data_IF_849605601744
#
_entry.id   IF_849605601744
#
_cell.length_a   1.000
_cell.length_b   1.000
_cell.length_c   1.000
_cell.angle_alpha   90.00
_cell.angle_beta   90.00
_cell.angle_gamma   90.00
#
_symmetry.space_group_name_H-M   'P 1'
#
loop_
_entity.id
_entity.type
_entity.pdbx_description
1 polymer ?
#
# COMPACT_ATOMS: atom_id res chain seq x y z
N UNK A 1 9.80 14.77 37.45
CA UNK A 1 10.26 12.82 37.25
C UNK A 1 10.81 12.48 35.82
N UNK A 2 11.98 12.18 36.26
CA UNK A 2 12.97 12.29 35.00
C UNK A 2 12.99 11.01 34.24
N UNK A 3 13.33 10.78 33.06
CA UNK A 3 12.89 9.71 32.19
C UNK A 3 12.80 8.17 32.81
N UNK A 4 13.18 8.12 33.63
CA UNK A 4 13.78 6.40 34.21
C UNK A 4 12.10 5.92 34.62
N UNK A 5 11.08 6.81 35.30
CA UNK A 5 9.90 7.11 35.74
C UNK A 5 8.82 6.33 34.71
N UNK A 6 8.76 7.07 33.51
CA UNK A 6 8.34 6.77 32.51
C UNK A 6 7.95 4.80 32.11
N UNK A 7 9.62 4.27 31.96
CA UNK A 7 9.78 3.10 31.31
C UNK A 7 8.89 2.32 32.62
N UNK A 8 9.28 2.50 33.65
CA UNK A 8 8.59 1.76 34.61
C UNK A 8 7.34 1.72 34.82
N UNK A 9 6.86 2.96 34.90
CA UNK A 9 5.36 3.15 34.64
C UNK A 9 4.83 2.22 33.43
N UNK A 10 5.54 2.17 32.22
CA UNK A 10 4.67 1.43 31.02
C UNK A 10 4.93 -0.17 31.30
N UNK A 11 5.96 -0.18 31.57
CA UNK A 11 6.39 -1.87 32.28
C UNK A 11 5.38 -2.62 32.98
N UNK A 12 5.01 -1.74 34.33
CA UNK A 12 3.89 -2.04 35.66
C UNK A 12 2.66 -1.87 34.84
N UNK A 13 2.35 -0.75 33.66
CA UNK A 13 1.08 -0.89 32.73
C UNK A 13 0.48 -2.22 32.24
N UNK A 14 1.37 -2.61 31.58
CA UNK A 14 1.24 -3.40 30.42
C UNK A 14 1.34 -4.62 31.66
N UNK A 15 1.89 -4.97 32.35
CA UNK A 15 1.68 -5.91 33.38
C UNK A 15 0.14 -6.08 34.09
N UNK A 16 -0.35 -4.99 34.59
CA UNK A 16 -1.27 -4.92 35.53
C UNK A 16 -2.61 -5.35 34.61
N UNK A 17 -2.41 -4.68 33.30
CA UNK A 17 -3.44 -4.50 32.17
C UNK A 17 -3.24 -5.20 30.84
N UNK A 18 -3.07 -6.67 31.05
CA UNK A 18 -2.61 -7.45 29.85
C UNK A 18 -3.64 -7.78 28.25
N UNK A 19 -4.99 -7.88 29.31
CA UNK A 19 -5.97 -8.17 28.27
C UNK A 19 -6.64 -7.00 27.26
N UNK A 20 -6.37 -5.74 28.16
CA UNK A 20 -6.78 -4.18 27.38
C UNK A 20 -5.55 -3.64 26.75
N UNK A 21 -4.51 -4.41 26.85
CA UNK A 21 -3.12 -3.80 25.71
C UNK A 21 -3.65 -4.88 24.28
N UNK A 22 -3.64 -5.83 24.83
CA UNK A 22 -3.94 -6.81 23.99
C UNK A 22 -5.26 -6.30 22.68
N UNK A 23 -6.33 -5.77 23.80
CA UNK A 23 -7.57 -5.45 22.67
C UNK A 23 -7.29 -4.60 22.32
N UNK A 24 -6.19 -3.49 22.38
CA UNK A 24 -5.83 -2.31 21.28
C UNK A 24 -5.07 -2.70 20.23
N UNK A 25 -3.98 -3.58 20.74
CA UNK A 25 -3.03 -4.21 19.96
C UNK A 25 -4.00 -4.97 18.51
N UNK A 26 -4.67 -6.13 19.04
CA UNK A 26 -5.33 -6.43 17.90
C UNK A 26 -6.33 -5.59 17.06
N UNK A 27 -7.32 -4.62 17.74
CA UNK A 27 -7.97 -3.54 16.74
C UNK A 27 -6.85 -2.81 15.63
N UNK A 28 -5.47 -2.38 16.61
CA UNK A 28 -4.85 -1.79 15.73
C UNK A 28 -4.06 -2.70 14.09
N UNK A 29 -4.13 -3.73 14.64
CA UNK A 29 -3.43 -5.05 13.70
C UNK A 29 -3.98 -4.98 12.51
N UNK A 30 -5.62 -5.48 13.24
CA UNK A 30 -6.50 -5.47 12.17
C UNK A 30 -7.03 -4.78 11.20
N UNK A 31 -6.88 -3.25 11.88
CA UNK A 31 -7.40 -1.99 10.88
C UNK A 31 -6.17 -1.80 10.05
N UNK A 32 -4.97 -2.46 10.46
CA UNK A 32 -3.71 -1.58 9.09
C UNK A 32 -3.80 -3.18 8.34
N UNK A 33 -4.31 -4.35 8.72
CA UNK A 33 -4.10 -5.81 7.64
C UNK A 33 -4.78 -5.50 6.30
N UNK A 34 -5.92 -4.98 6.16
CA UNK A 34 -6.54 -4.56 4.96
C UNK A 34 -6.02 -3.25 3.97
N UNK A 35 -5.88 -2.21 4.64
CA UNK A 35 -4.54 -1.53 3.49
C UNK A 35 -3.65 -1.86 3.01
N UNK A 36 -2.74 -2.83 4.03
CA UNK A 36 -1.58 -2.99 3.86
C UNK A 36 -2.18 -3.91 2.68
N UNK A 37 -2.58 -5.30 2.97
CA UNK A 37 -3.37 -5.99 1.75
C UNK A 37 -3.10 -5.29 0.18
N UNK A 38 -4.07 -4.44 0.52
CA UNK A 38 -4.39 -3.84 -0.54
C UNK A 38 -3.06 -3.21 -1.29
N UNK A 39 -1.91 -2.52 -0.56
CA UNK A 39 -0.95 -2.24 -0.64
C UNK A 39 -0.23 -2.75 -1.66
N UNK A 40 0.45 -4.04 -0.86
CA UNK A 40 0.80 -4.94 -1.37
C UNK A 40 0.20 -6.05 -2.69
N UNK A 41 -1.20 -5.92 -3.08
CA UNK A 41 -1.34 -6.05 -4.13
C UNK A 41 -1.12 -5.02 -5.04
N UNK A 42 -1.53 -4.15 -4.72
CA UNK A 42 -1.11 -2.81 -6.07
C UNK A 42 0.29 -2.42 -6.65
N UNK A 43 1.35 -3.03 -5.63
CA UNK A 43 2.25 -2.88 -5.81
C UNK A 43 2.75 -3.87 -6.54
N UNK A 44 2.54 -5.66 -6.38
CA UNK A 44 2.70 -6.98 -7.07
C UNK A 44 2.09 -6.73 -8.15
N UNK A 45 1.14 -6.13 -8.27
CA UNK A 45 0.09 -6.11 -9.61
C UNK A 45 1.17 -5.38 -10.69
N UNK A 46 1.17 -3.81 -10.74
CA UNK A 46 1.87 -3.34 -11.19
C UNK A 46 3.18 -3.66 -11.82
N UNK A 47 4.20 -4.37 -10.69
CA UNK A 47 5.01 -4.60 -11.10
C UNK A 47 5.03 -5.87 -11.89
N UNK A 48 4.34 -6.78 -11.70
CA UNK A 48 4.11 -8.60 -12.56
C UNK A 48 3.73 -7.94 -13.55
N UNK A 49 2.45 -6.66 -14.17
CA UNK A 49 2.24 -5.88 -15.28
C UNK A 49 3.79 -5.41 -15.94
N UNK A 50 4.27 -4.78 -15.57
CA UNK A 50 5.79 -4.24 -15.99
C UNK A 50 6.84 -5.03 -16.43
N UNK A 51 6.65 -6.61 -15.72
CA UNK A 51 7.54 -7.25 -16.28
C UNK A 51 7.38 -8.21 -17.66
N UNK A 52 5.83 -8.55 -17.80
CA UNK A 52 5.12 -9.04 -18.66
C UNK A 52 5.25 -7.90 -19.91
N UNK A 53 4.91 -6.37 -19.77
CA UNK A 53 5.56 -5.49 -20.60
C UNK A 53 6.75 -5.75 -20.96
N UNK A 54 7.69 -5.49 -20.15
CA UNK A 54 9.63 -5.84 -20.95
C UNK A 54 9.23 -7.36 -21.63
N UNK A 55 8.85 -8.51 -21.33
CA UNK A 55 9.03 -9.86 -21.73
C UNK A 55 8.48 -9.91 -23.13
N UNK A 56 7.12 -9.03 -23.28
CA UNK A 56 6.53 -8.89 -24.65
C UNK A 56 7.34 -8.15 -25.55
N UNK A 57 8.04 -6.86 -25.20
CA UNK A 57 8.50 -6.09 -26.10
C UNK A 57 10.10 -6.71 -26.25
N UNK A 58 11.00 -7.60 -25.33
CA UNK A 58 12.03 -8.05 -25.50
C UNK A 58 12.77 -6.81 -25.13
N UNK A 59 12.43 -5.59 -25.17
CA UNK A 59 13.44 -4.35 -25.39
C UNK A 59 13.98 -3.95 -27.14
N UNK A 60 12.83 -4.44 -27.56
CA UNK A 60 12.70 -4.04 -29.03
C UNK A 60 11.45 -2.86 -29.54
N UNK A 61 12.08 -2.28 -30.50
CA UNK A 61 10.63 -1.15 -31.06
C UNK A 61 9.80 -1.76 -31.71
N UNK A 62 9.89 -2.57 -32.68
CA UNK A 62 9.09 -3.10 -33.37
C UNK A 62 9.35 -4.53 -33.63
N UNK A 63 8.34 -5.72 -33.57
CA UNK A 63 7.97 -6.93 -33.76
C UNK A 63 7.26 -7.02 -35.00
N UNK A 64 7.51 -8.28 -36.03
CA UNK A 64 7.15 -7.67 -37.42
C UNK A 64 6.60 -9.57 -36.87
N UNK A 65 5.30 -10.02 -36.73
CA UNK A 65 4.71 -11.48 -36.77
C UNK A 65 4.75 -12.08 -38.24
N UNK A 66 4.59 -13.06 -37.55
CA UNK A 66 4.48 -13.90 -38.75
C UNK A 66 5.20 -14.46 -40.19
N UNK A 67 7.12 -13.40 -39.83
CA UNK A 67 7.88 -13.31 -40.86
C UNK A 67 8.92 -15.25 -40.55
N UNK A 68 9.20 -14.85 -41.73
CA UNK A 68 10.37 -16.40 -42.13
C UNK A 68 11.50 -15.28 -41.91
N UNK A 69 12.68 -16.29 -41.74
CA UNK A 69 13.96 -15.53 -41.70
C UNK A 69 14.55 -14.74 -42.75
N UNK A 70 13.97 -15.03 -44.13
CA UNK A 70 14.20 -14.17 -45.31
C UNK A 70 13.82 -13.11 -45.29
N UNK A 71 12.78 -12.77 -44.79
CA UNK A 71 11.72 -11.35 -44.30
C UNK A 71 12.69 -10.05 -43.79
N UNK A 72 13.61 -10.85 -42.81
CA UNK A 72 14.55 -10.35 -42.10
C UNK A 72 15.51 -9.23 -43.03
N UNK A 73 15.81 -9.87 -43.90
CA UNK A 73 16.66 -9.06 -45.31
C UNK A 73 15.82 -7.55 -45.59
N UNK A 74 14.48 -7.67 -45.70
CA UNK A 74 13.49 -6.53 -46.69
C UNK A 74 13.95 -5.21 -45.77
N UNK A 75 14.32 -5.35 -44.22
CA UNK A 75 14.05 -4.46 -42.97
C UNK A 75 15.58 -4.09 -42.63
N UNK A 76 16.52 -4.91 -43.90
CA UNK A 76 18.25 -4.08 -43.20
C UNK A 76 18.60 -3.06 -43.92
N UNK A 77 19.61 -2.32 -43.53
CA UNK A 77 20.19 -0.97 -44.00
C UNK A 77 18.95 -0.11 -43.80
N UNK A 78 18.41 0.20 -42.92
CA UNK A 78 17.39 1.25 -42.46
C UNK A 78 18.15 2.29 -41.58
N UNK A 79 18.78 3.36 -42.15
CA UNK A 79 19.29 4.48 -41.10
C UNK A 79 18.42 4.76 -40.07
N UNK A 80 19.27 4.59 -38.51
CA UNK A 80 18.25 4.64 -37.72
C UNK A 80 17.59 3.55 -36.88
N UNK A 81 17.89 2.46 -37.43
CA UNK A 81 17.14 1.54 -36.97
C UNK A 81 18.21 0.51 -36.45
N UNK A 82 18.08 -0.76 -35.80
CA UNK A 82 18.77 -2.09 -35.98
C UNK A 82 19.40 -2.81 -36.86
N UNK A 83 20.19 -3.45 -36.82
CA UNK A 83 20.25 -4.79 -37.44
C UNK A 83 18.90 -5.59 -37.37
N UNK A 84 17.94 -6.08 -38.38
CA UNK A 84 16.84 -7.35 -37.95
C UNK A 84 17.55 -7.99 -37.68
N UNK A 85 16.68 -9.03 -36.87
CA UNK A 85 17.31 -10.18 -36.51
C UNK A 85 15.54 -10.92 -36.46
N UNK A 86 16.23 -12.28 -36.42
CA UNK A 86 14.33 -13.49 -36.63
C UNK A 86 14.71 -14.31 -35.69
N UNK A 87 13.72 -14.52 -34.93
CA UNK A 87 13.85 -15.07 -33.77
C UNK A 87 12.65 -15.68 -33.76
N UNK A 88 11.85 -17.45 -33.45
CA UNK A 88 10.38 -17.83 -33.28
C UNK A 88 8.82 -17.02 -33.83
N UNK A 89 9.14 -16.74 -35.51
CA UNK A 89 8.60 -16.53 -36.47
C UNK A 89 8.38 -15.19 -36.62
N UNK A 90 9.35 -14.55 -35.55
CA UNK A 90 9.04 -12.68 -35.48
C UNK A 90 10.48 -12.27 -35.94
N UNK A 91 10.41 -11.24 -36.60
CA UNK A 91 11.52 -10.55 -36.68
C UNK A 91 11.83 -9.00 -36.15
N UNK A 92 12.56 -8.89 -35.44
CA UNK A 92 12.69 -7.71 -34.14
C UNK A 92 13.58 -6.31 -34.79
N UNK A 93 13.14 -5.65 -34.43
CA UNK A 93 13.85 -4.42 -35.32
C UNK A 93 13.61 -3.27 -33.86
N UNK A 94 14.89 -2.32 -33.47
CA UNK A 94 15.21 -1.64 -32.20
C UNK A 94 15.87 -0.20 -33.08
N UNK A 95 14.91 0.89 -32.57
CA UNK A 95 15.30 2.07 -32.90
C UNK A 95 16.92 2.39 -31.91
N UNK A 96 17.97 2.73 -32.75
CA UNK A 96 19.40 2.79 -32.22
C UNK A 96 19.55 4.11 -31.29
N UNK A 97 18.36 5.30 -30.83
CA UNK A 97 18.98 6.21 -30.58
C UNK A 97 17.41 6.25 -29.01
N UNK A 98 17.52 6.41 -28.32
CA UNK A 98 16.53 6.33 -27.19
C UNK A 98 15.74 7.89 -27.04
N UNK A 99 16.48 8.35 -27.28
CA UNK A 99 16.04 9.99 -27.62
C UNK A 99 14.75 9.94 -28.88
N UNK A 100 15.03 9.10 -29.78
CA UNK A 100 14.29 9.48 -30.83
C UNK A 100 13.74 8.05 -30.75
N UNK A 101 13.57 6.64 -29.82
CA UNK A 101 12.64 6.55 -29.26
C UNK A 101 11.26 6.98 -28.66
N UNK A 102 11.76 7.28 -27.62
CA UNK A 102 10.67 8.54 -26.80
C UNK A 102 9.84 9.55 -27.84
N UNK A 103 9.93 9.63 -28.65
CA UNK A 103 9.68 10.33 -29.50
C UNK A 103 8.74 10.02 -30.28
N UNK A 104 7.26 10.29 -30.21
CA UNK A 104 6.23 9.65 -30.65
C UNK A 104 6.19 9.55 -33.06
N UNK A 105 6.47 11.24 -32.63
CA UNK A 105 6.61 10.93 -34.29
C UNK A 105 7.53 10.67 -35.06
N UNK A 106 8.76 10.17 -34.02
CA UNK A 106 9.42 9.34 -34.93
C UNK A 106 9.14 8.01 -34.99
N UNK A 107 8.94 7.19 -34.17
CA UNK A 107 8.13 6.09 -33.74
C UNK A 107 6.67 6.16 -35.08
N UNK A 108 6.04 6.69 -35.09
CA UNK A 108 5.41 7.08 -36.46
C UNK A 108 5.52 7.38 -37.83
N UNK A 109 7.06 7.67 -38.20
CA UNK A 109 7.83 7.87 -38.94
C UNK A 109 8.25 6.56 -39.66
N UNK A 110 9.57 5.80 -38.61
CA UNK A 110 9.79 4.47 -39.10
C UNK A 110 8.69 3.69 -39.24
N UNK A 111 8.02 3.19 -38.01
CA UNK A 111 6.62 2.75 -38.21
C UNK A 111 6.00 2.58 -39.99
N UNK A 112 6.01 3.53 -40.68
CA UNK A 112 5.44 4.12 -41.66
C UNK A 112 6.09 3.49 -42.71
N UNK A 113 7.52 3.69 -42.33
CA UNK A 113 9.01 3.33 -43.71
C UNK A 113 8.25 1.57 -43.26
N UNK A 114 8.38 0.97 -42.48
CA UNK A 114 8.29 -0.16 -42.34
C UNK A 114 7.24 -0.97 -42.82
N UNK A 115 6.23 -0.94 -43.06
CA UNK A 115 4.77 -0.31 -43.73
C UNK A 115 4.74 -0.60 -44.67
N UNK A 116 5.63 0.31 -45.33
CA UNK A 116 6.21 0.75 -47.03
C UNK A 116 6.82 -0.42 -47.80
N UNK A 117 8.15 -1.03 -46.94
CA UNK A 117 8.86 -1.76 -47.38
C UNK A 117 8.25 -3.18 -47.22
N UNK A 118 7.16 -3.34 -46.03
CA UNK A 118 6.31 -4.56 -46.54
C UNK A 118 5.28 -4.92 -47.40
N UNK A 119 4.65 -3.58 -47.69
CA UNK A 119 3.62 -3.83 -49.42
C UNK A 119 4.68 -3.92 -50.27
N UNK A 120 5.97 -3.45 -50.24
CA UNK A 120 6.51 -3.70 -51.58
C UNK A 120 6.96 -5.33 -51.69
N UNK A 121 7.55 -5.85 -50.36
CA UNK A 121 7.30 -7.53 -50.18
C UNK A 121 6.20 -8.13 -50.49
N UNK A 122 5.16 -7.89 -51.15
CA UNK A 122 4.12 -8.41 -51.21
C UNK A 122 3.53 -9.74 -50.38
N UNK A 123 3.51 -9.17 -48.96
CA UNK A 123 3.33 -10.24 -48.14
C UNK A 123 2.70 -9.46 -47.13
N UNK A 124 1.20 -10.14 -47.42
CA UNK A 124 -0.13 -9.19 -46.71
C UNK A 124 -0.27 -10.13 -45.32
N UNK A 125 0.51 -11.52 -44.95
CA UNK A 125 0.34 -12.03 -43.70
C UNK A 125 1.08 -11.29 -42.29
N UNK A 126 1.83 -10.41 -42.70
CA UNK A 126 3.19 -9.76 -41.13
C UNK A 126 2.22 -8.35 -41.35
N UNK A 127 2.45 -9.11 -39.89
CA UNK A 127 1.98 -7.85 -38.95
C UNK A 127 2.64 -7.40 -37.73
N UNK A 128 3.05 -6.08 -37.84
CA UNK A 128 3.53 -5.00 -37.28
C UNK A 128 3.27 -4.34 -36.22
N UNK A 129 3.84 -4.62 -34.71
CA UNK A 129 3.56 -4.15 -33.56
C UNK A 129 4.70 -3.30 -33.08
N UNK A 130 4.24 -2.12 -32.64
CA UNK A 130 4.98 -1.49 -32.50
C UNK A 130 5.03 -0.80 -30.69
N UNK A 131 6.23 -0.99 -29.94
CA UNK A 131 6.07 -0.85 -28.23
C UNK A 131 6.85 0.58 -28.53
N UNK A 132 6.27 1.37 -27.63
CA UNK A 132 6.42 2.56 -27.24
C UNK A 132 7.62 2.53 -26.07
N UNK A 133 8.67 3.03 -25.92
CA UNK A 133 9.96 3.20 -24.93
C UNK A 133 9.47 3.15 -23.75
N UNK A 134 8.67 3.59 -22.63
CA UNK A 134 7.65 3.11 -21.73
C UNK A 134 7.20 2.15 -21.59
N UNK A 135 6.25 1.56 -22.26
CA UNK A 135 6.18 0.49 -22.40
C UNK A 135 6.96 -0.89 -22.51
N UNK A 136 8.03 -0.69 -23.51
CA UNK A 136 9.26 -1.65 -23.64
C UNK A 136 10.22 -1.59 -22.50
N UNK A 137 10.16 -0.49 -21.52
CA UNK A 137 10.76 -0.24 -19.99
C UNK A 137 9.86 -0.91 -18.80
N UNK A 138 8.73 -1.47 -19.19
CA UNK A 138 7.94 -1.58 -17.89
C UNK A 138 6.96 -0.14 -17.34
N UNK A 139 7.31 0.93 -18.15
CA UNK A 139 6.58 2.20 -17.34
C UNK A 139 5.08 1.72 -18.01
N UNK A 140 3.93 1.41 -17.36
CA UNK A 140 2.57 1.17 -18.10
C UNK A 140 2.03 2.43 -18.07
N UNK A 141 1.51 3.26 -18.83
CA UNK A 141 0.82 4.73 -19.13
C UNK A 141 -0.82 4.06 -19.23
N UNK A 142 -1.06 3.04 -19.25
CA UNK A 142 -2.31 2.89 -19.50
C UNK A 142 -3.71 3.32 -18.28
N UNK A 143 -4.47 4.26 -18.91
CA UNK A 143 -5.50 4.97 -17.96
C UNK A 143 -6.88 4.00 -17.11
N UNK A 144 -7.11 2.84 -17.75
CA UNK A 144 -7.43 2.26 -17.03
C UNK A 144 -7.06 1.49 -15.70
N UNK A 145 -5.54 1.10 -16.18
CA UNK A 145 -4.70 0.47 -14.79
C UNK A 145 -4.42 1.43 -14.25
N UNK A 146 -4.15 2.61 -14.33
CA UNK A 146 -3.91 3.75 -13.48
C UNK A 146 -5.50 4.48 -12.60
N UNK A 147 -6.59 4.08 -13.65
CA UNK A 147 -7.66 4.27 -12.82
C UNK A 147 -8.11 3.46 -11.56
N UNK A 148 -8.16 1.83 -12.22
CA UNK A 148 -8.37 1.05 -11.08
C UNK A 148 -7.48 1.39 -9.49
N UNK A 149 -5.74 1.85 -9.76
CA UNK A 149 -5.20 1.61 -8.65
C UNK A 149 -5.44 2.80 -7.98
N UNK A 150 -5.87 3.74 -8.08
CA UNK A 150 -6.93 4.67 -7.46
C UNK A 150 -7.73 4.77 -7.02
N UNK A 151 -8.73 4.40 -7.36
CA UNK A 151 -9.75 3.88 -7.13
C UNK A 151 -9.25 2.92 -5.27
N UNK A 152 -8.65 1.84 -5.74
CA UNK A 152 -8.07 1.13 -4.73
C UNK A 152 -7.09 1.69 -3.59
N UNK A 153 -6.57 2.90 -3.88
CA UNK A 153 -5.90 3.91 -2.90
C UNK A 153 -6.68 4.77 -2.23
N UNK A 154 -7.69 5.05 -3.00
CA UNK A 154 -8.83 5.79 -2.06
C UNK A 154 -9.86 4.77 -1.12
N UNK A 155 -10.14 3.82 -1.28
CA UNK A 155 -10.80 2.87 -0.59
C UNK A 155 -9.82 2.71 0.49
N UNK A 156 -8.69 2.64 0.41
CA UNK A 156 -7.41 2.23 1.77
C UNK A 156 -7.69 3.25 2.51
N UNK A 157 -7.45 4.68 2.15
CA UNK A 157 -7.70 5.38 2.78
C UNK A 157 -8.97 5.56 3.81
N UNK A 158 -10.30 5.61 2.67
CA UNK A 158 -11.45 5.17 3.60
C UNK A 158 -11.64 3.90 4.36
N UNK A 159 -10.97 3.14 4.45
CA UNK A 159 -11.11 1.81 5.71
C UNK A 159 -10.57 2.61 6.77
N UNK A 160 -9.28 3.39 6.84
CA UNK A 160 -8.12 3.80 7.59
C UNK A 160 -8.91 4.66 8.44
N UNK A 161 -9.74 6.09 8.04
CA UNK A 161 -10.94 6.45 8.64
C UNK A 161 -12.06 5.40 9.72
N UNK A 162 -12.33 4.67 9.07
CA UNK A 162 -13.55 3.80 9.35
C UNK A 162 -12.63 3.49 10.71
N UNK A 163 -11.69 2.51 10.71
CA UNK A 163 -10.81 2.15 11.53
C UNK A 163 -10.73 3.30 12.78
N UNK A 164 -10.02 4.29 12.65
CA UNK A 164 -9.56 5.40 13.03
C UNK A 164 -10.69 5.66 14.13
N UNK A 165 -12.48 5.80 13.72
CA UNK A 165 -13.39 5.64 14.50
C UNK A 165 -13.67 4.67 15.03
N UNK A 166 -13.56 3.58 14.53
CA UNK A 166 -13.86 1.98 16.03
C UNK A 166 -12.26 2.57 17.13
N UNK A 167 -11.44 2.73 16.37
CA UNK A 167 -10.17 2.89 17.76
C UNK A 167 -10.32 4.37 18.76
N UNK A 168 -11.51 5.36 17.98
CA UNK A 168 -11.69 6.35 18.94
C UNK A 168 -12.47 5.94 19.92
N UNK A 169 -13.58 5.39 19.64
CA UNK A 169 -14.61 4.76 20.33
C UNK A 169 -13.93 3.75 21.73
N UNK A 170 -12.75 2.49 21.48
CA UNK A 170 -12.06 1.78 21.87
C UNK A 170 -11.45 2.58 22.91
N UNK A 171 -11.08 3.50 22.27
CA UNK A 171 -9.81 4.77 23.30
C UNK A 171 -10.69 5.28 24.35
N UNK A 172 -11.60 5.92 23.99
CA UNK A 172 -12.84 6.79 24.96
C UNK A 172 -12.78 5.40 26.35
N UNK A 173 -13.30 4.61 25.82
CA UNK A 173 -13.78 3.40 26.85
C UNK A 173 -12.51 3.34 27.71
N UNK A 174 -11.54 2.85 27.37
CA UNK A 174 -9.99 2.48 27.88
C UNK A 174 -10.20 3.72 28.66
N UNK A 175 -9.93 5.11 28.57
CA UNK A 175 -9.82 6.35 29.25
C UNK A 175 -10.59 6.70 30.43
N UNK A 176 -12.00 6.37 29.96
CA UNK A 176 -12.99 6.00 31.07
C UNK A 176 -12.77 5.11 32.25
N UNK A 177 -12.40 4.10 31.94
CA UNK A 177 -11.66 2.98 33.05
C UNK A 177 -10.15 3.62 33.80
N UNK A 178 -9.28 4.18 33.17
CA UNK A 178 -8.65 5.15 33.79
C UNK A 178 -8.88 6.18 34.30
N UNK A 179 -9.45 6.98 34.76
CA UNK A 179 -10.39 7.91 34.94
C UNK A 179 -9.57 8.05 36.71
N UNK A 180 -9.82 7.16 37.61
CA UNK A 180 -9.36 6.64 38.95
C UNK A 180 -8.08 7.46 38.75
N UNK A 181 -7.01 6.29 37.85
CA UNK A 181 -5.32 6.23 37.92
C UNK A 181 -4.85 7.51 37.04
N UNK A 182 -5.73 8.54 36.49
CA UNK A 182 -5.69 9.63 35.92
C UNK A 182 -5.58 10.64 37.59
N UNK A 183 -6.45 10.46 38.20
CA UNK A 183 -6.75 11.49 39.59
C UNK A 183 -5.45 11.28 40.38
N UNK A 184 -5.49 10.06 40.33
CA UNK A 184 -4.71 9.34 41.57
C UNK A 184 -2.26 10.07 40.71
N UNK A 185 -2.20 9.68 39.64
CA UNK A 185 -1.45 10.63 39.29
C UNK A 185 -1.42 12.15 39.52
N UNK A 186 -2.39 12.72 39.17
CA UNK A 186 -2.63 14.35 39.41
C UNK A 186 -2.55 14.79 40.65
N UNK A 187 -3.08 13.50 41.88
CA UNK A 187 -2.87 13.93 43.29
C UNK A 187 -1.45 13.90 43.98
N UNK A 188 -0.38 12.80 43.20
CA UNK A 188 0.74 13.23 43.26
C UNK A 188 1.70 13.87 42.39
N UNK A 189 0.71 15.29 42.03
CA UNK A 189 1.04 16.07 41.56
C UNK A 189 2.04 16.28 39.96
N UNK A 190 1.62 15.10 39.03
CA UNK A 190 1.58 15.18 37.97
C UNK A 190 0.96 16.19 37.01
N UNK A 191 1.94 16.75 36.26
CA UNK A 191 0.63 17.87 35.28
C UNK A 191 0.20 16.86 34.19
N UNK A 192 -0.93 17.26 33.88
CA UNK A 192 -1.93 17.16 32.75
C UNK A 192 -1.08 16.71 31.31
N UNK A 193 0.12 17.65 30.92
CA UNK A 193 0.95 17.28 29.92
C UNK A 193 1.71 16.18 30.33
N UNK A 194 2.06 15.43 30.98
CA UNK A 194 3.00 14.71 31.40
C UNK A 194 1.97 13.27 31.45
N UNK A 195 0.96 13.66 32.21
CA UNK A 195 -0.28 12.67 31.59
C UNK A 195 -0.57 11.69 30.40
N UNK A 196 -0.63 13.19 29.80
CA UNK A 196 -0.91 12.86 28.26
C UNK A 196 0.32 12.46 27.46
N UNK A 197 1.48 12.93 27.49
CA UNK A 197 2.55 12.20 27.05
C UNK A 197 2.67 10.46 27.62
N UNK A 198 2.64 10.58 28.76
CA UNK A 198 2.37 9.12 28.86
C UNK A 198 1.76 8.10 28.30
N UNK A 199 0.34 8.82 28.07
CA UNK A 199 -0.50 7.80 27.20
C UNK A 199 -0.28 7.66 25.47
N UNK A 200 0.53 8.84 25.02
CA UNK A 200 0.98 8.81 23.55
C UNK A 200 2.16 7.67 23.56
N UNK A 201 3.11 7.69 24.88
CA UNK A 201 3.81 6.85 24.59
C UNK A 201 3.31 4.96 24.84
N UNK A 202 2.29 5.13 25.75
CA UNK A 202 2.20 3.57 25.56
C UNK A 202 1.54 3.51 24.36
N UNK A 203 0.29 4.54 23.52
CA UNK A 203 -0.28 4.05 22.49
C UNK A 203 0.96 3.52 21.53
N UNK A 204 2.20 4.63 21.52
CA UNK A 204 3.07 4.37 20.43
C UNK A 204 4.04 3.11 20.54
N UNK A 205 4.19 2.46 21.52
CA UNK A 205 4.85 1.27 21.59
C UNK A 205 3.92 -0.05 21.12
N UNK A 206 2.53 0.37 21.80
CA UNK A 206 0.88 -0.31 20.76
C UNK A 206 1.28 -0.83 19.59
N UNK A 207 1.10 0.54 18.81
CA UNK A 207 1.27 0.85 17.88
C UNK A 207 2.21 0.64 16.66
N UNK A 208 3.80 0.62 16.75
CA UNK A 208 4.39 -0.19 16.70
C UNK A 208 4.75 -1.55 16.43
N UNK A 209 4.09 -2.26 17.31
CA UNK A 209 4.11 -3.76 17.53
C UNK A 209 2.99 -3.88 16.73
N UNK A 210 1.69 -3.46 16.51
CA UNK A 210 0.70 -3.76 15.92
C UNK A 210 1.31 -3.74 14.17
N UNK A 211 1.72 -2.22 13.60
CA UNK A 211 2.61 -1.94 12.52
C UNK A 211 3.34 -3.47 12.37
N UNK A 212 4.02 -3.99 12.97
CA UNK A 212 5.20 -4.97 12.41
C UNK A 212 4.46 -6.44 12.13
N UNK A 213 3.53 -6.56 13.31
CA UNK A 213 2.55 -8.03 12.98
C UNK A 213 1.58 -7.35 11.82
N UNK A 214 1.14 -6.68 11.89
CA UNK A 214 -0.20 -6.20 10.28
C UNK A 214 0.96 -6.42 9.21
N UNK A 215 1.88 -6.24 9.19
CA UNK A 215 2.90 -6.17 7.99
C UNK A 215 3.15 -7.64 7.72
N UNK A 216 3.75 -7.92 8.86
CA UNK A 216 4.07 -9.63 8.58
C UNK A 216 2.88 -10.49 8.29
N UNK A 217 1.44 -10.04 8.87
CA UNK A 217 0.13 -11.22 8.61
C UNK A 217 0.44 -10.45 7.10
N UNK A 218 -0.02 -9.33 7.00
CA UNK A 218 -0.28 -8.87 5.57
C UNK A 218 0.18 -9.49 4.11
N UNK A 219 1.72 -9.34 4.55
CA UNK A 219 2.88 -9.99 4.15
C UNK A 219 2.77 -11.74 3.35
N UNK A 220 2.84 -12.32 4.36
CA UNK A 220 2.30 -14.04 4.97
C UNK A 220 1.08 -14.35 4.02
N UNK A 221 0.30 -13.68 4.16
CA UNK A 221 -1.46 -13.73 3.48
C UNK A 221 -0.71 -13.22 1.94
N UNK A 222 -0.98 -12.55 1.55
CA UNK A 222 -0.27 -12.10 0.17
C UNK A 222 0.15 -13.20 -0.36
N UNK A 223 1.33 -13.46 0.31
CA UNK A 223 2.30 -14.52 -0.61
C UNK A 223 1.90 -16.03 -0.50
N UNK A 224 0.76 -16.01 0.00
CA UNK A 224 -0.09 -17.41 0.14
C UNK A 224 -0.75 -17.42 -0.62
N UNK A 225 -1.63 -16.45 -0.97
CA UNK A 225 -2.65 -15.93 -1.97
C UNK A 225 -2.25 -16.28 -3.50
N UNK A 226 -1.07 -15.33 -3.53
CA UNK A 226 -0.64 -15.70 -4.68
C UNK A 226 0.23 -16.97 -5.60
N UNK A 227 0.57 -17.71 -4.16
CA UNK A 227 1.17 -19.46 -4.46
C UNK A 227 -0.30 -20.16 -4.95
N UNK A 228 -1.15 -20.39 -4.44
CA UNK A 228 -2.14 -20.69 -4.45
C UNK A 228 -3.08 -20.39 -5.35
N UNK A 229 -2.49 -19.37 -5.44
CA UNK A 229 -3.82 -18.69 -7.24
C UNK A 229 -2.89 -19.26 -8.15
N UNK A 230 -1.49 -18.81 -8.22
CA UNK A 230 -0.85 -19.33 -9.48
C UNK A 230 -0.97 -20.95 -9.79
N UNK A 231 -0.52 -21.72 -8.60
CA UNK A 231 -1.02 -23.32 -8.87
C UNK A 231 -1.96 -23.57 -9.05
N UNK A 232 -2.83 -22.92 -9.30
CA UNK A 232 -4.64 -22.99 -9.64
C UNK A 232 -4.86 -22.79 -10.74
N UNK A 233 -4.04 -21.86 -11.40
CA UNK A 233 -4.26 -21.54 -12.63
C UNK A 233 -2.76 -21.59 -13.93
N UNK A 234 -1.57 -22.09 -13.50
CA UNK A 234 -0.67 -21.84 -14.57
C UNK A 234 -1.23 -22.77 -15.99
N UNK A 235 -2.51 -22.88 -16.27
CA UNK A 235 -3.15 -23.21 -17.60
C UNK A 235 -3.73 -22.07 -17.84
N UNK A 236 -4.19 -21.11 -17.16
CA UNK A 236 -4.87 -20.00 -17.97
C UNK A 236 -4.77 -18.58 -17.56
N UNK A 237 -3.03 -18.54 -17.68
CA UNK A 237 -2.70 -17.13 -18.65
C UNK A 237 -2.46 -15.83 -17.92
N UNK A 238 -2.50 -16.43 -15.78
CA UNK A 238 -2.47 -14.81 -14.91
C UNK A 238 -0.54 -15.02 -14.58
N UNK A 239 0.28 -15.03 -15.69
CA UNK A 239 1.44 -14.93 -15.36
C UNK A 239 2.31 -13.62 -15.06
N UNK A 240 1.39 -12.32 -14.74
CA UNK A 240 1.59 -11.10 -14.30
C UNK A 240 1.26 -10.41 -12.96
N UNK A 241 1.01 -11.86 -11.84
CA UNK A 241 1.05 -11.48 -10.50
C UNK A 241 2.22 -11.68 -9.58
N UNK A 242 2.91 -11.28 -9.88
CA UNK A 242 4.47 -11.02 -8.62
C UNK A 242 4.54 -10.70 -7.87
N UNK A 243 4.74 -11.29 -6.97
CA UNK A 243 4.55 -10.72 -5.47
C UNK A 243 5.81 -9.93 -5.17
N UNK A 244 5.75 -8.63 -4.89
CA UNK A 244 6.25 -7.59 -4.54
C UNK A 244 6.18 -6.74 -3.36
N UNK A 245 6.93 -6.21 -2.65
CA UNK A 245 6.73 -5.16 -1.36
C UNK A 245 7.16 -3.88 -2.06
N UNK A 246 6.79 -2.53 -2.08
CA UNK A 246 7.60 -1.71 -1.86
C UNK A 246 7.47 -1.27 -0.88
N UNK A 247 8.98 -1.26 -0.18
CA UNK A 247 9.15 -0.35 1.17
C UNK A 247 8.46 1.03 1.47
N UNK A 248 8.59 1.58 -0.03
CA UNK A 248 8.37 3.15 0.46
C UNK A 248 6.59 3.68 0.98
N UNK A 249 5.64 2.61 -0.24
CA UNK A 249 4.38 2.54 0.05
C UNK A 249 3.77 1.84 1.20
N UNK A 250 4.48 0.84 1.43
CA UNK A 250 4.29 0.11 3.09
C UNK A 250 4.80 1.13 4.27
N UNK A 251 6.01 1.83 4.14
CA UNK A 251 5.98 2.62 5.30
C UNK A 251 5.19 3.93 4.97
N UNK A 252 4.63 4.51 3.94
CA UNK A 252 3.65 5.65 3.77
C UNK A 252 2.19 5.35 4.65
N UNK A 253 1.48 3.85 3.97
CA UNK A 253 0.77 3.29 4.54
C UNK A 253 0.52 3.15 5.97
N UNK A 254 1.41 2.94 6.76
CA UNK A 254 1.74 2.93 8.20
C UNK A 254 1.86 4.26 8.32
N UNK A 255 2.75 5.35 8.37
CA UNK A 255 2.67 6.69 8.82
C UNK A 255 1.78 7.89 8.75
N UNK A 256 0.84 7.23 7.56
CA UNK A 256 -0.28 7.86 7.47
C UNK A 256 -1.55 7.82 7.81
N UNK A 257 -1.72 6.27 8.75
CA UNK A 257 -2.48 5.59 9.47
C UNK A 257 -1.97 5.58 11.18
N UNK A 258 -0.91 5.66 10.76
CA UNK A 258 -0.01 6.72 12.76
C UNK A 258 -1.09 7.89 12.59
N UNK A 259 -0.28 8.94 11.50
CA UNK A 259 -1.27 10.73 11.74
C UNK A 259 -2.79 10.57 12.03
N UNK A 260 -3.67 9.47 11.41
CA UNK A 260 -5.19 9.80 11.66
C UNK A 260 -4.96 9.26 12.86
N UNK A 261 -4.58 7.79 13.20
CA UNK A 261 -4.51 7.30 15.12
C UNK A 261 -4.40 8.36 15.82
N UNK A 262 -2.77 9.12 15.81
CA UNK A 262 -2.17 9.99 16.64
C UNK A 262 -3.62 11.29 16.77
N UNK A 263 -3.63 11.92 15.49
CA UNK A 263 -5.37 12.97 15.42
C UNK A 263 -6.17 12.88 16.47
N UNK A 264 -6.80 11.29 16.21
CA UNK A 264 -8.24 10.86 16.78
C UNK A 264 -7.64 10.94 18.48
N UNK A 265 -6.69 10.41 18.81
CA UNK A 265 -6.25 10.22 20.33
C UNK A 265 -5.92 11.37 20.88
N UNK A 266 -5.18 12.90 19.86
CA UNK A 266 -5.33 14.21 20.59
C UNK A 266 -6.71 14.75 20.67
N UNK A 267 -7.54 15.03 19.91
CA UNK A 267 -8.97 14.88 20.18
C UNK A 267 -9.60 14.07 21.03
N UNK A 268 -9.90 12.92 21.65
CA UNK A 268 -10.03 12.69 22.81
C UNK A 268 -9.81 13.22 23.95
N UNK A 269 -8.33 13.24 23.76
CA UNK A 269 -7.02 13.85 25.16
C UNK A 269 -7.95 15.66 25.38
N UNK A 270 -7.91 16.20 24.67
CA UNK A 270 -8.79 17.50 24.45
C UNK A 270 -9.80 18.04 24.67
N UNK A 271 -10.79 16.95 24.47
CA UNK A 271 -12.38 16.66 24.66
C UNK A 271 -12.81 16.62 26.47
N UNK A 272 -11.83 15.27 26.85
CA UNK A 272 -11.55 15.22 28.14
C UNK A 272 -10.89 16.63 29.25
N UNK A 273 -10.21 17.19 28.54
CA UNK A 273 -9.61 18.44 29.56
C UNK A 273 -11.06 19.67 29.33
N UNK A 274 -11.54 19.96 28.78
CA UNK A 274 -12.94 20.62 29.18
C UNK A 274 -13.63 20.16 30.07
N UNK A 275 -13.83 19.03 30.14
CA UNK A 275 -14.84 18.49 31.60
C UNK A 275 -14.40 18.72 32.60
N UNK A 276 -14.54 19.58 33.33
CA UNK A 276 -14.02 20.32 34.76
C UNK A 276 -14.54 19.10 35.74
N UNK A 277 -13.33 18.73 36.56
CA UNK A 277 -12.71 17.62 37.29
C UNK A 277 -14.53 18.07 38.17
N UNK A 278 -15.19 18.75 38.96
CA UNK A 278 -16.44 18.72 39.24
C UNK A 278 -18.10 18.12 38.62
N UNK A 279 -17.58 18.72 36.45
CA UNK A 279 -18.35 17.35 35.93
C UNK A 279 -18.15 16.21 35.97
N UNK A 280 -17.19 15.73 36.38
CA UNK A 280 -17.06 14.12 36.34
C UNK A 280 -17.38 13.97 37.67
N UNK A 281 -16.92 14.10 38.64
CA UNK A 281 -17.62 13.54 39.95
C UNK A 281 -19.27 13.83 40.41
N UNK A 282 -20.18 14.81 39.75
CA UNK A 282 -21.10 14.46 39.63
C UNK A 282 -21.87 13.51 38.47
N UNK A 283 -21.02 13.28 37.52
CA UNK A 283 -21.60 12.11 36.57
C UNK A 283 -21.42 10.63 37.76
N UNK A 284 -20.50 10.67 38.29
CA UNK A 284 -20.16 9.48 38.94
C UNK A 284 -20.72 8.98 40.19
N UNK A 285 -21.05 10.33 40.48
CA UNK A 285 -22.73 10.20 42.04
C UNK A 285 -23.80 9.76 40.92
N UNK A 286 -24.34 10.53 39.87
CA UNK A 286 -25.23 10.50 39.73
C UNK A 286 -25.69 8.55 38.89
N UNK A 287 -24.35 7.68 38.32
CA UNK A 287 -24.50 6.35 38.07
C UNK A 287 -24.39 5.56 39.29
N UNK A 288 -23.99 5.94 40.11
CA UNK A 288 -23.66 5.50 41.19
C UNK A 288 -25.29 4.95 42.47
N UNK A 289 -25.58 6.51 42.00
CA UNK A 289 -27.22 6.43 42.21
C UNK A 289 -27.87 5.53 41.84
N UNK A 290 -27.94 5.72 39.87
CA UNK A 290 -28.89 4.85 39.42
C UNK A 290 -28.26 3.28 38.96
N UNK A 291 -27.38 2.89 39.62
CA UNK A 291 -27.14 1.62 40.08
C UNK A 291 -27.58 1.38 41.34
N UNK A 292 -27.96 2.06 42.24
CA UNK A 292 -28.75 1.62 43.62
C UNK A 292 -30.01 1.53 43.31
N UNK A 293 -31.19 2.64 42.32
CA UNK A 293 -32.00 2.35 42.16
C UNK A 293 -32.51 0.77 41.42
N UNK A 294 -31.75 0.47 40.40
CA UNK A 294 -31.54 -0.51 39.43
C UNK A 294 -31.76 -2.06 40.47
N UNK A 295 -31.13 -2.31 41.59
CA UNK A 295 -31.49 -3.33 42.30
C UNK A 295 -31.85 -3.63 43.66
N UNK A 296 -33.32 -2.66 43.83
CA UNK A 296 -34.51 -3.17 44.27
C UNK A 296 -35.82 -3.40 42.94
#
# INVERSE_FOLDING_TARGET
MKDMSYFLYLKQSFRRRPMWHLNIYVIITCALILPLLFSIYLDSSSYGWSQQLISMAKGETFHIANADEKDAEVFRNIEGLSEPYWEDGTVYVHILDDEQWKNTETMQYFGSLLQKRLKTADNTMLHITAYDYDTAHGISHDAQEAGGQVIIRILSVFIMFISAGIMKSAYENHLRRFQSDMATLSSCGADNRQINRLYFAEFAVLFFCAAISAVLIAAGTMKLLFHFYLEVKEGQGIAWLIFKIEPVHTILCIVVFGLILSGTLGHVLKEKKEKSVWSRMKEDIQTADSRKRTKW
#
